data_IF_206718689603
#
_entry.id   IF_206718689603
#
_cell.length_a   1.000
_cell.length_b   1.000
_cell.length_c   1.000
_cell.angle_alpha   90.00
_cell.angle_beta   90.00
_cell.angle_gamma   90.00
#
_symmetry.space_group_name_H-M   'P 1'
#
loop_
_entity.id
_entity.type
_entity.pdbx_description
1 polymer ?
#
# COMPACT_ATOMS: atom_id res chain seq x y z
N UNK A 1 -17.76 62.54 -12.56
CA UNK A 1 -17.17 61.61 -12.11
C UNK A 1 -16.81 60.05 -12.36
N UNK A 2 -16.52 59.86 -13.04
CA UNK A 2 -16.82 57.79 -13.57
C UNK A 2 -16.01 57.42 -12.81
N UNK A 3 -16.54 56.25 -11.91
CA UNK A 3 -16.69 54.93 -10.81
C UNK A 3 -15.82 53.86 -12.09
N UNK A 4 -14.28 54.30 -11.87
CA UNK A 4 -13.77 53.06 -12.28
C UNK A 4 -13.90 51.64 -11.37
N UNK A 5 -14.63 50.99 -12.08
CA UNK A 5 -14.86 49.59 -11.27
C UNK A 5 -13.71 48.54 -11.83
N UNK A 6 -12.84 48.01 -10.85
CA UNK A 6 -11.69 47.16 -10.60
C UNK A 6 -12.22 45.78 -10.71
N UNK A 7 -12.15 45.54 -12.21
CA UNK A 7 -12.27 44.13 -12.33
C UNK A 7 -11.58 43.18 -11.36
N UNK A 8 -12.33 42.60 -10.44
CA UNK A 8 -11.37 41.01 -9.44
C UNK A 8 -11.05 40.18 -10.80
N UNK A 9 -9.96 40.09 -11.58
CA UNK A 9 -9.31 39.21 -12.10
C UNK A 9 -9.49 37.84 -11.41
N UNK A 10 -10.37 37.09 -11.40
CA UNK A 10 -10.62 35.55 -11.08
C UNK A 10 -9.33 35.05 -11.45
N UNK A 11 -8.29 34.97 -10.38
CA UNK A 11 -7.14 34.30 -10.76
C UNK A 11 -7.29 32.64 -10.88
N UNK A 12 -7.66 32.13 -11.91
CA UNK A 12 -8.15 30.67 -12.64
C UNK A 12 -6.71 29.87 -11.94
N UNK A 13 -6.37 29.80 -10.61
CA UNK A 13 -5.02 28.47 -10.59
C UNK A 13 -5.23 27.61 -11.66
N UNK A 14 -4.89 27.19 -12.26
CA UNK A 14 -4.64 26.02 -12.68
C UNK A 14 -4.05 24.68 -11.76
N UNK A 15 -5.20 24.40 -10.55
CA UNK A 15 -4.81 23.30 -10.32
C UNK A 15 -4.11 22.27 -11.37
N UNK A 16 -3.10 22.14 -11.47
CA UNK A 16 -1.99 21.08 -11.73
C UNK A 16 -2.92 19.62 -12.05
N UNK A 17 -3.68 19.46 -12.16
CA UNK A 17 -4.19 17.83 -12.20
C UNK A 17 -3.34 17.24 -13.05
N UNK A 18 -2.20 16.81 -12.12
CA UNK A 18 -1.14 15.91 -13.04
C UNK A 18 -1.81 14.61 -12.91
N UNK A 19 -2.69 14.25 -14.55
CA UNK A 19 -3.05 13.60 -14.26
C UNK A 19 -2.14 12.32 -14.03
N UNK A 20 -2.14 11.55 -12.93
CA UNK A 20 -1.73 10.52 -12.54
C UNK A 20 -1.51 9.27 -13.84
N UNK A 21 -0.32 9.14 -14.27
CA UNK A 21 -0.31 7.99 -15.05
C UNK A 21 -0.55 6.93 -14.54
N UNK A 22 -1.33 6.33 -13.30
CA UNK A 22 -1.36 5.03 -12.71
C UNK A 22 -3.45 5.26 -12.76
N UNK A 23 -3.67 4.32 -13.65
CA UNK A 23 -5.25 3.69 -13.33
C UNK A 23 -5.43 3.28 -11.81
N UNK A 24 -6.03 4.51 -10.90
CA UNK A 24 -6.75 3.60 -9.63
C UNK A 24 -6.99 2.54 -9.74
N UNK A 25 -8.75 2.34 -10.65
CA UNK A 25 -9.38 1.37 -10.72
C UNK A 25 -8.86 0.10 -10.44
N UNK A 26 -7.52 0.05 -11.44
CA UNK A 26 -6.32 -1.20 -11.37
C UNK A 26 -5.85 -1.37 -10.01
N UNK A 27 -5.86 -0.45 -9.38
CA UNK A 27 -4.99 -0.34 -8.40
C UNK A 27 -4.97 -0.71 -6.74
N UNK A 28 -6.51 -0.06 -7.03
CA UNK A 28 -7.77 0.35 -5.56
C UNK A 28 -7.76 -1.26 -5.15
N UNK A 29 -7.97 -1.96 -5.86
CA UNK A 29 -8.44 -3.35 -4.82
C UNK A 29 -7.29 -3.97 -4.22
N UNK A 30 -5.73 -3.59 -4.28
CA UNK A 30 -4.77 -3.98 -4.00
C UNK A 30 -4.42 -3.24 -2.44
N UNK A 31 -4.65 -2.01 -2.79
CA UNK A 31 -4.66 -1.21 -1.62
C UNK A 31 -5.73 -1.19 -0.32
N UNK A 32 -6.88 -1.61 -0.95
CA UNK A 32 -7.79 -2.04 -0.20
C UNK A 32 -7.68 -3.39 0.92
N UNK A 33 -7.21 -4.00 0.33
CA UNK A 33 -6.80 -5.84 0.61
C UNK A 33 -5.67 -5.15 1.99
N UNK A 34 -4.06 -4.10 1.28
CA UNK A 34 -3.49 -3.91 1.78
C UNK A 34 -3.96 -2.96 3.38
N UNK A 35 -5.05 -2.59 3.44
CA UNK A 35 -5.54 -1.49 4.42
C UNK A 35 -6.51 -2.96 5.45
N UNK A 36 -6.37 -3.96 4.93
CA UNK A 36 -7.37 -5.02 5.71
C UNK A 36 -6.24 -5.70 6.34
N UNK A 37 -5.19 -5.60 5.61
CA UNK A 37 -3.97 -6.27 6.20
C UNK A 37 -3.29 -5.85 7.39
N UNK A 38 -3.23 -4.55 7.36
CA UNK A 38 -2.69 -3.13 8.25
C UNK A 38 -3.71 -3.69 9.79
N UNK A 39 -4.93 -4.18 9.64
CA UNK A 39 -6.11 -4.02 11.11
C UNK A 39 -5.86 -5.74 11.31
N UNK A 40 -5.04 -6.75 10.34
CA UNK A 40 -4.98 -8.35 10.11
C UNK A 40 -5.10 -8.66 11.75
N UNK A 41 -5.24 -10.38 12.05
CA UNK A 41 -4.63 -10.58 13.74
C UNK A 41 -3.92 -11.59 13.01
N UNK A 42 -3.59 -12.38 13.78
CA UNK A 42 -2.67 -13.13 13.54
C UNK A 42 -3.48 -14.94 12.86
N UNK A 43 -4.81 -14.64 13.57
CA UNK A 43 -5.89 -15.58 12.58
C UNK A 43 -6.26 -15.16 11.24
N UNK A 44 -6.40 -13.97 11.02
CA UNK A 44 -6.84 -13.79 9.61
C UNK A 44 -5.99 -13.29 8.73
N UNK A 45 -4.64 -13.19 9.12
CA UNK A 45 -3.11 -12.63 8.23
C UNK A 45 -3.18 -13.35 6.91
N UNK A 46 -3.03 -14.68 7.39
CA UNK A 46 -2.54 -16.08 6.28
C UNK A 46 -4.10 -15.75 4.85
N UNK A 47 -5.44 -15.85 5.60
CA UNK A 47 -6.52 -15.89 4.33
C UNK A 47 -6.47 -14.40 3.56
N UNK A 48 -5.69 -13.00 3.92
CA UNK A 48 -5.47 -12.00 3.27
C UNK A 48 -4.82 -11.79 2.47
N UNK A 49 -3.35 -12.51 3.03
CA UNK A 49 -2.42 -12.66 2.34
C UNK A 49 -2.41 -13.03 0.81
N UNK A 50 -3.32 -14.17 1.26
CA UNK A 50 -3.63 -15.43 -0.09
C UNK A 50 -4.96 -14.40 -0.99
N UNK A 51 -5.20 -13.75 -0.49
CA UNK A 51 -6.38 -12.73 -1.49
C UNK A 51 -5.21 -11.40 -2.02
N UNK A 52 -4.65 -10.91 -1.53
CA UNK A 52 -3.79 -9.54 -1.79
C UNK A 52 -3.07 -10.49 -3.06
N UNK A 53 -2.13 -11.68 -2.91
CA UNK A 53 -1.01 -12.02 -3.60
C UNK A 53 -2.51 -12.72 -5.12
N UNK A 54 -3.53 -13.35 -5.43
CA UNK A 54 -3.93 -13.83 -5.99
C UNK A 54 -4.54 -12.20 -7.10
N UNK A 55 -4.85 -10.74 -6.40
CA UNK A 55 -4.99 -9.88 -7.24
C UNK A 55 -3.96 -9.37 -7.62
N UNK A 56 -2.89 -9.44 -6.70
CA UNK A 56 -1.72 -9.05 -7.51
C UNK A 56 -1.21 -9.96 -8.84
N UNK A 57 -1.19 -11.18 -8.65
CA UNK A 57 -1.35 -11.80 -9.92
C UNK A 57 -1.99 -11.66 -11.26
N UNK A 58 -3.01 -10.94 -10.96
CA UNK A 58 -3.77 -10.50 -11.98
C UNK A 58 -3.41 -9.29 -12.89
N UNK A 59 -2.44 -8.63 -11.99
CA UNK A 59 -1.76 -8.01 -12.67
C UNK A 59 -0.91 -7.93 -13.42
N UNK A 60 -0.04 -9.09 -13.07
CA UNK A 60 1.16 -9.40 -14.14
C UNK A 60 0.66 -9.94 -15.60
N UNK A 61 -0.69 -9.73 -15.77
CA UNK A 61 -0.97 -9.81 -17.17
C UNK A 61 -1.51 -8.85 -17.65
N UNK A 62 -1.61 -7.53 -17.13
CA UNK A 62 -2.10 -6.45 -17.88
C UNK A 62 -0.49 -5.12 -18.07
N UNK A 63 -1.31 -4.58 -19.15
CA UNK A 63 -0.37 -3.63 -19.55
C UNK A 63 0.29 -2.75 -18.56
N UNK A 64 1.02 -2.24 -17.76
CA UNK A 64 1.33 -1.46 -16.64
C UNK A 64 1.82 -0.03 -17.27
N UNK A 65 1.91 1.01 -16.86
CA UNK A 65 2.47 2.08 -17.43
C UNK A 65 3.78 1.80 -16.12
N UNK A 66 4.78 2.91 -16.88
CA UNK A 66 6.04 2.81 -15.79
C UNK A 66 5.62 3.40 -14.76
N UNK A 67 4.80 4.31 -14.29
CA UNK A 67 4.30 4.31 -12.94
C UNK A 67 3.44 3.35 -11.94
N UNK A 68 2.37 2.72 -12.59
CA UNK A 68 1.93 1.35 -11.94
C UNK A 68 2.69 0.50 -11.83
N UNK A 69 3.94 0.34 -12.60
CA UNK A 69 5.16 -0.96 -12.39
C UNK A 69 5.49 -0.45 -10.70
N UNK A 70 6.41 0.79 -10.60
CA UNK A 70 6.47 1.53 -9.56
C UNK A 70 5.86 0.84 -8.39
N UNK A 71 4.17 1.11 -7.93
CA UNK A 71 3.58 0.94 -7.46
C UNK A 71 3.30 -0.71 -7.43
N UNK A 72 3.36 -1.37 -7.95
CA UNK A 72 3.33 -2.69 -8.04
C UNK A 72 4.47 -3.11 -7.77
N UNK A 73 5.25 -2.93 -7.87
CA UNK A 73 6.89 -3.19 -7.58
C UNK A 73 6.84 -3.42 -6.15
N UNK A 74 5.81 -1.96 -5.32
CA UNK A 74 6.03 -1.86 -3.86
C UNK A 74 5.18 -2.90 -3.32
N UNK A 75 3.79 -3.14 -4.26
CA UNK A 75 3.18 -4.15 -3.27
C UNK A 75 3.53 -5.26 -2.98
N UNK A 76 4.48 -5.65 -3.91
CA UNK A 76 5.25 -6.74 -4.31
C UNK A 76 6.34 -7.07 -3.11
N UNK A 77 6.84 -5.79 -2.88
CA UNK A 77 7.75 -6.00 -1.31
C UNK A 77 6.71 -6.38 -0.20
N UNK A 78 5.45 -5.87 -0.28
CA UNK A 78 4.61 -5.79 1.08
C UNK A 78 4.28 -7.11 1.17
N UNK A 79 3.86 -7.50 -0.30
CA UNK A 79 3.56 -9.40 0.14
C UNK A 79 4.67 -10.30 0.50
N UNK A 80 5.93 -9.62 0.30
CA UNK A 80 6.86 -10.64 0.65
C UNK A 80 7.11 -10.19 2.01
N UNK A 81 6.87 -8.95 2.60
CA UNK A 81 7.14 -9.04 4.16
C UNK A 81 5.99 -10.21 4.71
N UNK A 82 5.03 -9.35 4.36
CA UNK A 82 3.43 -9.94 4.98
C UNK A 82 3.78 -11.68 5.23
N UNK A 83 4.51 -12.03 4.00
CA UNK A 83 5.04 -13.54 3.79
C UNK A 83 5.91 -13.92 5.01
N UNK A 84 6.56 -13.55 5.50
CA UNK A 84 7.84 -13.58 6.27
C UNK A 84 6.74 -13.31 7.53
N UNK A 85 6.02 -12.09 8.02
CA UNK A 85 5.43 -11.93 9.02
C UNK A 85 4.54 -13.43 9.45
N UNK A 86 4.06 -14.00 8.40
CA UNK A 86 3.00 -15.15 8.43
C UNK A 86 4.38 -16.21 8.85
N UNK A 87 5.35 -16.80 8.46
CA UNK A 87 6.13 -17.68 9.27
C UNK A 87 6.71 -17.38 10.22
N UNK A 88 6.62 -15.74 10.82
CA UNK A 88 7.21 -16.02 11.91
C UNK A 88 6.03 -15.95 13.42
N UNK A 89 4.67 -15.70 12.60
CA UNK A 89 3.72 -16.26 13.52
C UNK A 89 3.44 -17.87 13.71
N UNK A 90 3.90 -18.51 12.72
CA UNK A 90 3.90 -19.67 12.77
C UNK A 90 5.25 -20.54 13.74
N UNK A 91 6.34 -19.85 13.64
CA UNK A 91 7.18 -20.16 14.93
C UNK A 91 6.43 -19.63 16.37
N UNK A 92 5.74 -18.54 16.67
CA UNK A 92 4.87 -17.93 17.35
C UNK A 92 4.28 -19.07 18.04
N UNK A 93 3.09 -19.60 16.97
CA UNK A 93 1.94 -20.67 17.52
C UNK A 93 2.73 -21.65 18.01
N UNK A 94 3.90 -22.40 17.20
CA UNK A 94 4.80 -23.35 18.11
C UNK A 94 5.33 -23.59 18.74
N UNK A 95 5.83 -22.36 19.16
CA UNK A 95 7.06 -22.17 20.30
C UNK A 95 6.31 -22.86 21.76
N UNK A 96 7.09 -23.71 22.25
CA UNK A 96 6.87 -24.22 23.34
C UNK A 96 7.19 -23.07 24.57
N UNK A 97 8.12 -22.57 24.53
CA UNK A 97 9.00 -21.66 26.02
C UNK A 97 8.57 -19.89 25.02
N UNK A 98 8.22 -19.27 26.48
CA UNK A 98 7.61 -18.01 26.36
C UNK A 98 8.39 -17.15 25.41
N UNK A 99 9.57 -17.64 25.80
CA UNK A 99 11.00 -16.43 25.27
C UNK A 99 11.15 -16.63 24.11
N UNK A 100 11.15 -17.95 23.21
CA UNK A 100 10.68 -17.84 21.50
C UNK A 100 9.49 -17.83 21.15
N UNK A 101 8.35 -17.77 21.87
CA UNK A 101 6.96 -16.98 21.44
C UNK A 101 7.46 -15.67 21.26
N UNK A 102 7.53 -15.01 22.08
CA UNK A 102 7.83 -13.71 22.29
C UNK A 102 9.14 -12.68 21.27
N UNK A 103 10.02 -13.84 21.15
CA UNK A 103 11.06 -13.26 19.89
C UNK A 103 10.12 -13.62 18.40
N UNK A 104 9.23 -14.60 17.99
CA UNK A 104 8.27 -14.84 16.62
C UNK A 104 7.47 -13.39 16.92
N UNK A 105 6.61 -13.25 17.29
CA UNK A 105 5.94 -12.42 17.97
C UNK A 105 7.06 -10.90 17.51
N UNK A 106 7.72 -10.58 18.12
CA UNK A 106 8.59 -9.55 17.74
C UNK A 106 9.16 -9.65 16.44
N UNK A 107 9.66 -10.79 15.58
CA UNK A 107 9.73 -10.43 14.11
C UNK A 107 8.85 -10.98 13.47
N UNK A 108 7.55 -10.72 13.61
CA UNK A 108 6.32 -10.88 12.90
C UNK A 108 6.03 -9.73 12.74
N UNK A 109 5.52 -8.76 13.91
CA UNK A 109 5.83 -7.11 14.09
C UNK A 109 6.92 -6.25 13.34
N UNK A 110 7.80 -6.89 13.46
CA UNK A 110 8.86 -5.75 12.38
C UNK A 110 8.74 -5.71 10.35
N UNK A 111 8.07 -7.00 10.29
CA UNK A 111 7.60 -7.33 9.27
C UNK A 111 6.08 -6.63 8.75
N UNK A 112 5.30 -7.17 9.62
CA UNK A 112 4.26 -6.39 9.41
C UNK A 112 4.35 -4.49 9.41
N UNK A 113 5.05 -4.26 10.53
CA UNK A 113 5.16 -2.57 9.86
C UNK A 113 6.39 -2.36 8.77
N UNK A 114 7.12 -3.52 8.00
CA UNK A 114 7.87 -2.78 6.90
C UNK A 114 6.73 -3.18 5.97
N UNK A 115 5.96 -3.96 5.78
CA UNK A 115 4.70 -4.16 4.68
C UNK A 115 3.79 -2.80 4.44
N UNK A 116 3.56 -2.47 5.79
CA UNK A 116 2.78 -1.26 5.65
C UNK A 116 3.53 0.02 5.52
N UNK A 117 4.72 0.00 5.70
CA UNK A 117 5.58 1.26 4.91
C UNK A 117 5.73 1.20 3.45
N UNK A 118 5.52 -0.03 2.71
CA UNK A 118 5.09 -0.05 1.41
C UNK A 118 4.40 -0.25 0.80
N UNK A 119 2.61 -0.24 1.52
CA UNK A 119 1.82 -0.03 1.39
C UNK A 119 1.36 1.73 1.18
N UNK A 120 1.75 2.14 2.44
CA UNK A 120 1.82 3.64 2.26
C UNK A 120 2.87 4.00 1.48
N UNK A 121 3.74 3.83 0.96
CA UNK A 121 4.09 4.59 -0.43
C UNK A 121 3.83 3.99 -1.70
N UNK A 122 3.36 2.98 -1.89
CA UNK A 122 2.39 2.66 -3.31
C UNK A 122 1.07 3.88 -3.27
N UNK A 123 0.49 3.95 -1.55
CA UNK A 123 -0.71 4.73 -2.05
C UNK A 123 -0.34 6.32 -2.04
N UNK A 124 0.66 6.68 -1.93
CA UNK A 124 1.27 8.18 -2.01
C UNK A 124 1.20 8.10 -3.78
N UNK A 125 2.00 7.40 -4.30
CA UNK A 125 2.40 7.48 -5.61
C UNK A 125 1.37 7.14 -6.49
N UNK A 126 -0.13 6.68 -5.54
CA UNK A 126 -1.01 6.83 -6.34
C UNK A 126 -1.84 7.83 -6.34
N UNK A 127 -1.98 8.64 -5.20
CA UNK A 127 -2.19 9.49 -5.07
C UNK A 127 -2.15 11.09 -5.77
N UNK A 128 -0.49 11.17 -6.30
CA UNK A 128 0.52 11.50 -7.34
C UNK A 128 0.98 12.78 -6.25
N UNK A 129 0.90 12.17 -5.11
CA UNK A 129 2.01 12.87 -3.48
C UNK A 129 3.37 11.94 -3.80
N UNK A 130 3.95 12.53 -5.11
CA UNK A 130 5.47 11.88 -5.04
C UNK A 130 6.57 12.62 -3.98
N UNK A 131 6.44 12.01 -2.93
CA UNK A 131 7.38 12.72 -1.81
C UNK A 131 9.01 11.94 -2.19
N UNK A 132 9.50 12.52 -3.10
CA UNK A 132 10.77 12.45 -3.44
C UNK A 132 11.83 13.46 -2.41
#
# INVERSE_FOLDING_TARGET
MKNVRWSLLVLCLPLAVGCSEIDAEKITPLLELGAALEDSTPDTITELRNKFSKELAKLEYNELTPGERRVVGLLDLAATEWLMADVQLDHYRRGREEEHRLAGLRYAQAYLDKANEYVQKARLLTEGNSVF
#
